data_IF_157402429484
#
_entry.id   IF_157402429484
#
_cell.length_a   1.000
_cell.length_b   1.000
_cell.length_c   1.000
_cell.angle_alpha   90.00
_cell.angle_beta   90.00
_cell.angle_gamma   90.00
#
_symmetry.space_group_name_H-M   'P 1'
#
loop_
_entity.id
_entity.type
_entity.pdbx_description
1 polymer ?
#
# COMPACT_ATOMS: atom_id res chain seq x y z
N UNK A 1 -17.33 -12.83 -47.18
CA UNK A 1 -18.29 -11.80 -46.11
C UNK A 1 -17.41 -12.33 -44.87
N UNK A 2 -16.04 -11.71 -45.13
CA UNK A 2 -15.01 -11.93 -44.28
C UNK A 2 -14.87 -10.84 -42.87
N UNK A 3 -14.99 -10.99 -41.35
CA UNK A 3 -14.73 -10.08 -40.88
C UNK A 3 -13.05 -10.02 -40.27
N UNK A 4 -13.13 -8.79 -39.94
CA UNK A 4 -11.62 -7.90 -39.69
C UNK A 4 -11.01 -8.41 -38.44
N UNK A 5 -10.23 -8.92 -38.10
CA UNK A 5 -9.77 -9.20 -36.37
C UNK A 5 -8.97 -8.28 -35.86
N UNK A 6 -8.92 -7.57 -34.62
CA UNK A 6 -8.67 -6.61 -33.66
C UNK A 6 -7.47 -7.18 -33.21
N UNK A 7 -6.46 -6.31 -33.66
CA UNK A 7 -5.23 -5.81 -33.26
C UNK A 7 -4.10 -4.79 -34.55
N UNK A 8 -4.82 -3.56 -33.67
CA UNK A 8 -3.92 -2.55 -33.58
C UNK A 8 -3.14 -2.50 -32.13
N UNK A 9 -1.83 -2.08 -32.03
CA UNK A 9 -0.88 -1.94 -31.39
C UNK A 9 -0.89 -0.57 -31.74
N UNK A 10 -0.71 0.59 -31.36
CA UNK A 10 -0.63 2.16 -31.41
C UNK A 10 1.17 1.75 -30.87
N UNK A 11 1.55 1.88 -31.71
CA UNK A 11 3.46 2.53 -31.42
C UNK A 11 3.07 3.75 -31.65
N UNK A 12 3.53 4.32 -30.26
CA UNK A 12 4.11 5.80 -30.07
C UNK A 12 5.17 5.98 -30.72
N UNK A 13 5.58 6.24 -31.87
CA UNK A 13 6.80 6.90 -32.26
C UNK A 13 7.04 8.54 -31.68
N UNK A 14 8.15 8.31 -30.53
CA UNK A 14 8.51 9.99 -30.45
C UNK A 14 9.07 10.59 -31.32
N UNK A 15 8.61 11.39 -31.98
CA UNK A 15 9.12 12.46 -32.79
C UNK A 15 9.83 13.53 -32.33
N UNK A 16 11.12 13.86 -32.09
CA UNK A 16 11.28 14.83 -31.69
C UNK A 16 11.49 16.51 -32.53
N UNK A 17 10.46 17.51 -32.24
CA UNK A 17 10.45 18.74 -32.38
C UNK A 17 9.72 19.51 -31.64
N UNK A 18 10.88 20.00 -31.28
CA UNK A 18 10.50 20.78 -29.48
C UNK A 18 9.25 22.17 -30.30
N UNK A 19 8.34 22.81 -29.03
CA UNK A 19 7.69 23.58 -29.20
C UNK A 19 7.69 24.16 -27.74
N UNK A 20 8.30 25.28 -27.28
CA UNK A 20 8.14 25.35 -25.56
C UNK A 20 6.47 26.07 -25.05
N UNK A 21 5.31 25.75 -25.00
CA UNK A 21 4.44 26.15 -24.86
C UNK A 21 3.44 25.12 -24.45
N UNK A 22 3.54 23.95 -23.83
CA UNK A 22 2.40 23.21 -23.20
C UNK A 22 2.91 22.88 -21.60
N UNK A 23 2.47 23.66 -20.85
CA UNK A 23 2.48 23.75 -18.88
C UNK A 23 1.98 22.48 -19.26
N UNK A 24 2.97 22.16 -18.33
CA UNK A 24 2.67 20.96 -17.30
C UNK A 24 1.47 20.84 -15.69
N UNK A 25 0.48 21.18 -16.66
CA UNK A 25 -0.76 21.36 -15.58
C UNK A 25 -1.70 20.44 -14.69
N UNK A 26 -1.85 19.08 -16.37
CA UNK A 26 -1.97 17.89 -15.79
C UNK A 26 -1.12 17.03 -14.97
N UNK A 27 -0.12 17.02 -14.95
CA UNK A 27 0.56 16.07 -13.89
C UNK A 27 0.74 16.51 -12.45
N UNK A 28 0.22 17.69 -12.35
CA UNK A 28 0.89 18.21 -10.92
C UNK A 28 -0.77 18.05 -10.34
N UNK A 29 -1.98 18.31 -11.36
CA UNK A 29 -3.46 18.06 -10.64
C UNK A 29 -3.31 16.48 -10.27
N UNK A 30 -3.18 16.14 -11.18
CA UNK A 30 -3.32 14.39 -10.95
C UNK A 30 -2.82 14.05 -10.06
N UNK A 31 -1.71 14.04 -9.54
CA UNK A 31 -0.70 13.73 -8.04
C UNK A 31 -1.47 14.27 -7.02
N UNK A 32 -2.02 15.31 -7.55
CA UNK A 32 -2.64 15.88 -6.21
C UNK A 32 -3.94 15.36 -5.51
N UNK A 33 -4.27 14.48 -6.67
CA UNK A 33 -5.89 13.87 -6.29
C UNK A 33 -5.73 12.52 -5.90
N UNK A 34 -4.42 11.93 -5.61
CA UNK A 34 -3.96 10.67 -5.40
C UNK A 34 -3.93 10.10 -3.68
N UNK A 35 -4.30 9.46 -3.02
CA UNK A 35 -3.84 9.05 -1.55
C UNK A 35 -2.51 8.50 -1.69
N UNK A 36 -2.25 8.95 -0.24
CA UNK A 36 -1.08 8.73 0.31
C UNK A 36 -0.12 7.37 -0.24
N UNK A 37 -1.53 6.51 -0.12
CA UNK A 37 -1.39 4.87 -0.34
C UNK A 37 -1.00 4.82 -1.82
N UNK A 38 -1.91 5.47 -2.71
CA UNK A 38 -1.39 5.24 -3.80
C UNK A 38 -0.52 5.51 -4.52
N UNK A 39 0.33 7.00 -4.41
CA UNK A 39 1.42 7.32 -3.94
C UNK A 39 2.44 6.42 -3.70
N UNK A 40 2.53 5.95 -2.77
CA UNK A 40 3.62 4.97 -2.40
C UNK A 40 3.26 3.78 -2.91
N UNK A 41 2.39 2.87 -3.49
CA UNK A 41 2.51 1.64 -3.73
C UNK A 41 2.60 2.37 -5.31
N UNK A 42 3.27 3.43 -6.18
CA UNK A 42 3.63 3.84 -7.28
C UNK A 42 5.09 3.73 -6.87
N UNK A 43 5.47 4.34 -6.08
CA UNK A 43 6.53 4.26 -5.53
C UNK A 43 7.61 2.84 -5.34
N UNK A 44 6.95 2.23 -4.53
CA UNK A 44 7.13 0.70 -4.70
C UNK A 44 7.33 -0.31 -6.27
N UNK A 45 6.17 0.24 -6.67
CA UNK A 45 6.24 -0.52 -8.57
C UNK A 45 7.47 -0.21 -8.71
N UNK A 46 7.82 1.48 -9.10
CA UNK A 46 9.08 1.83 -9.52
C UNK A 46 10.37 1.23 -8.74
N UNK A 47 10.19 0.63 -7.72
CA UNK A 47 11.52 -0.13 -6.88
C UNK A 47 11.73 -1.71 -7.00
N UNK A 48 10.42 -2.30 -7.74
CA UNK A 48 10.26 -2.95 -8.52
C UNK A 48 11.21 -3.12 -10.02
N UNK A 49 10.14 -2.62 -10.76
CA UNK A 49 10.94 -2.52 -11.88
C UNK A 49 12.21 -1.74 -12.40
N UNK A 50 12.68 -0.89 -11.06
CA UNK A 50 14.14 0.06 -11.47
C UNK A 50 14.63 -0.24 -10.27
N UNK A 51 14.68 -1.44 -9.99
CA UNK A 51 15.57 -1.38 -8.20
C UNK A 51 16.70 -0.44 -8.46
N UNK A 52 17.05 0.51 -7.19
CA UNK A 52 18.30 1.01 -7.47
C UNK A 52 19.67 -0.34 -6.26
N UNK A 53 20.78 0.17 -6.40
CA UNK A 53 21.24 -0.53 -5.93
C UNK A 53 21.73 -0.32 -4.57
N UNK A 54 20.97 0.24 -3.68
CA UNK A 54 21.09 0.12 -2.49
C UNK A 54 19.54 0.86 -2.01
N UNK A 55 19.03 -0.46 -2.49
CA UNK A 55 17.12 0.04 -1.53
C UNK A 55 17.08 -1.42 -0.78
N UNK A 56 16.05 -0.38 0.34
CA UNK A 56 15.85 -1.96 1.22
C UNK A 56 14.32 -3.07 0.54
N UNK A 57 14.00 -2.14 -0.39
CA UNK A 57 12.24 -2.03 -1.10
C UNK A 57 12.85 -3.75 -2.08
N UNK A 58 14.28 -3.10 -2.58
CA UNK A 58 14.65 -4.05 -3.59
C UNK A 58 14.80 -5.10 -2.77
N UNK A 59 16.15 -5.44 -1.96
CA UNK A 59 16.38 -6.64 -0.82
C UNK A 59 15.37 -7.33 -0.61
N UNK A 60 14.09 -6.26 -0.03
CA UNK A 60 12.69 -7.79 -0.25
C UNK A 60 12.67 -8.03 -1.42
N UNK A 61 12.33 -7.58 -2.70
CA UNK A 61 12.01 -8.05 -3.33
C UNK A 61 12.75 -9.40 -3.97
N UNK A 62 14.10 -9.07 -3.90
CA UNK A 62 15.19 -10.22 -4.11
C UNK A 62 14.76 -11.45 -3.46
N UNK A 63 14.39 -11.35 -1.90
CA UNK A 63 14.32 -12.06 -1.15
C UNK A 63 12.92 -13.17 -1.41
N UNK A 64 11.94 -12.02 -1.92
CA UNK A 64 10.96 -12.92 -2.10
C UNK A 64 9.64 -13.11 -1.16
N UNK A 65 8.72 -13.48 -1.29
CA UNK A 65 7.35 -14.16 -0.27
C UNK A 65 8.02 -14.35 0.93
N UNK A 66 9.18 -15.58 1.50
CA UNK A 66 9.36 -15.85 2.70
C UNK A 66 10.02 -14.71 3.61
N UNK A 67 11.05 -13.39 3.00
CA UNK A 67 11.66 -12.27 3.99
C UNK A 67 10.19 -11.28 4.07
N UNK A 68 9.23 -11.39 2.86
CA UNK A 68 8.28 -9.92 2.99
C UNK A 68 7.34 -10.52 4.20
N UNK A 69 7.00 -12.25 3.79
CA UNK A 69 5.63 -12.26 4.69
C UNK A 69 6.39 -12.50 6.24
N UNK A 70 7.65 -12.90 6.88
CA UNK A 70 8.28 -12.77 7.95
C UNK A 70 8.19 -11.22 8.25
N UNK A 71 8.47 -10.33 7.65
CA UNK A 71 8.15 -8.81 7.74
C UNK A 71 7.00 -8.28 7.97
N UNK A 72 6.15 -8.74 7.30
CA UNK A 72 4.61 -8.53 8.11
C UNK A 72 4.08 -9.20 9.08
N UNK A 73 4.75 -10.51 9.34
CA UNK A 73 4.27 -11.06 10.59
C UNK A 73 5.01 -10.24 11.81
N UNK A 74 6.26 -10.01 11.72
CA UNK A 74 7.32 -8.89 12.80
C UNK A 74 6.26 -7.61 13.07
N UNK A 75 5.79 -6.87 12.16
CA UNK A 75 5.12 -5.58 12.20
C UNK A 75 3.75 -5.63 12.62
N UNK A 76 3.24 -7.04 12.19
CA UNK A 76 1.78 -7.14 12.94
C UNK A 76 2.00 -7.68 14.20
N UNK A 77 3.22 -8.21 15.19
CA UNK A 77 2.87 -8.77 15.86
C UNK A 77 3.43 -7.47 17.14
N UNK A 78 4.33 -6.64 16.57
CA UNK A 78 4.91 -5.11 17.17
C UNK A 78 3.71 -4.11 17.30
N UNK A 79 3.05 -4.04 16.11
CA UNK A 79 1.32 -3.20 16.35
C UNK A 79 0.81 -4.00 17.45
N UNK A 80 0.15 -5.29 17.63
CA UNK A 80 -0.39 -5.49 18.76
C UNK A 80 -0.36 -5.75 20.11
N UNK A 81 1.30 -5.52 20.17
CA UNK A 81 2.12 -5.54 21.65
C UNK A 81 2.11 -4.11 22.11
N UNK A 82 2.00 -2.75 20.75
CA UNK A 82 2.34 -1.73 20.98
C UNK A 82 0.73 -1.19 21.35
N UNK A 83 -0.01 -1.47 20.95
CA UNK A 83 -1.22 -1.58 20.82
C UNK A 83 -2.13 -2.19 22.61
N UNK A 84 -1.75 -3.24 23.02
CA UNK A 84 -1.84 -3.16 24.04
C UNK A 84 -1.54 -2.83 24.98
N UNK A 85 -0.43 -1.91 25.22
CA UNK A 85 0.44 -1.08 25.97
C UNK A 85 -0.05 0.29 26.30
N UNK A 86 -0.13 0.93 24.74
CA UNK A 86 -0.88 2.21 24.56
C UNK A 86 -2.45 2.10 24.74
N UNK A 87 -3.33 0.77 25.08
CA UNK A 87 -4.79 0.66 25.98
C UNK A 87 -4.69 0.68 27.04
N UNK A 88 -3.82 -0.36 28.17
CA UNK A 88 -3.61 -0.36 29.46
C UNK A 88 -3.23 0.72 29.78
N UNK A 89 -2.62 1.68 29.50
CA UNK A 89 -2.11 3.67 30.02
C UNK A 89 -3.31 4.14 29.83
N UNK A 90 -4.16 3.54 28.71
CA UNK A 90 -5.05 4.45 28.40
C UNK A 90 -6.71 4.63 29.98
N UNK A 91 -6.98 3.20 30.26
CA UNK A 91 -7.76 2.63 30.93
C UNK A 91 -7.26 3.03 32.48
N UNK A 92 -6.77 4.21 32.62
CA UNK A 92 -6.07 4.90 34.33
C UNK A 92 -6.00 4.05 35.13
N UNK A 93 -5.21 3.41 35.40
CA UNK A 93 -4.73 2.85 36.70
C UNK A 93 -3.30 3.46 37.16
N UNK A 94 -2.46 3.79 36.29
CA UNK A 94 -0.82 4.65 36.25
C UNK A 94 -1.17 6.26 36.20
N UNK A 95 -0.28 6.98 36.95
CA UNK A 95 -0.40 8.55 36.86
C UNK A 95 0.10 8.70 35.30
N UNK A 96 -1.13 9.52 34.79
CA UNK A 96 -1.08 10.00 33.27
C UNK A 96 -0.18 11.23 33.45
N UNK A 97 1.54 10.74 32.68
CA UNK A 97 2.19 12.07 32.23
C UNK A 97 1.76 11.45 30.52
N UNK A 98 1.62 12.74 30.53
CA UNK A 98 0.97 12.77 28.90
C UNK A 98 1.72 12.45 27.74
N UNK A 99 3.15 12.92 28.24
CA UNK A 99 4.21 12.27 27.42
C UNK A 99 4.66 10.93 26.73
N UNK A 100 4.37 10.75 28.05
CA UNK A 100 4.30 9.06 27.86
C UNK A 100 3.24 8.14 26.90
N UNK A 101 2.33 8.65 27.36
CA UNK A 101 1.09 8.50 26.66
C UNK A 101 0.83 8.80 24.63
N UNK A 102 1.20 10.04 24.32
CA UNK A 102 2.04 10.33 23.03
C UNK A 102 2.94 9.23 22.61
N UNK A 103 4.32 9.42 23.36
CA UNK A 103 4.89 8.19 22.84
C UNK A 103 4.25 6.63 22.66
N UNK A 104 3.54 6.25 23.54
CA UNK A 104 2.99 5.53 22.79
C UNK A 104 1.99 5.02 22.04
N UNK A 105 1.20 6.21 21.67
CA UNK A 105 0.39 6.61 20.66
C UNK A 105 1.28 6.23 19.37
N UNK A 106 2.58 7.14 19.26
CA UNK A 106 3.10 7.12 18.03
C UNK A 106 3.75 6.20 17.76
N UNK A 107 4.13 5.02 18.77
CA UNK A 107 4.86 3.89 18.78
C UNK A 107 3.43 2.84 17.80
N UNK A 108 2.14 2.79 18.38
CA UNK A 108 1.07 2.28 17.64
C UNK A 108 1.08 2.25 16.31
N UNK A 109 1.06 3.59 15.95
CA UNK A 109 0.64 4.70 14.39
C UNK A 109 2.02 4.32 13.36
N UNK A 110 3.39 4.15 13.93
CA UNK A 110 4.80 3.81 13.31
C UNK A 110 4.46 2.29 12.73
N UNK A 111 4.29 1.18 13.77
CA UNK A 111 4.22 -0.17 13.57
C UNK A 111 2.65 -0.58 12.76
N UNK A 112 1.65 0.56 12.60
CA UNK A 112 0.62 0.21 12.02
C UNK A 112 1.31 0.80 9.93
N UNK A 113 2.12 1.80 10.64
CA UNK A 113 2.65 2.01 9.30
C UNK A 113 3.25 1.41 8.46
N UNK A 114 4.35 0.74 8.94
CA UNK A 114 5.17 -0.29 9.02
C UNK A 114 4.54 -1.76 8.65
N UNK A 115 3.42 -2.07 8.98
CA UNK A 115 2.36 -3.44 8.66
C UNK A 115 1.98 -2.96 6.90
N UNK A 116 1.71 -2.17 7.15
CA UNK A 116 0.85 -1.55 5.76
C UNK A 116 1.93 -1.09 4.61
N UNK A 117 3.19 -0.82 4.99
CA UNK A 117 4.34 -0.80 4.03
C UNK A 117 4.45 -2.06 3.44
N UNK A 118 4.75 -3.53 4.61
CA UNK A 118 5.21 -4.38 4.44
C UNK A 118 4.03 -4.99 3.30
N UNK A 119 2.72 -5.20 3.57
CA UNK A 119 1.85 -5.14 3.01
C UNK A 119 1.98 -4.80 1.57
N UNK A 120 2.10 -3.93 1.27
CA UNK A 120 1.80 -3.08 -0.09
C UNK A 120 3.49 -3.93 -1.16
N UNK A 121 4.07 -4.18 -0.52
CA UNK A 121 5.74 -4.48 -0.89
C UNK A 121 4.99 -5.92 -1.23
N UNK A 122 4.49 -6.53 -0.57
CA UNK A 122 3.86 -8.25 -0.62
C UNK A 122 2.86 -8.24 -1.98
N UNK A 123 1.94 -6.97 -1.58
CA UNK A 123 1.21 -7.33 -3.22
C UNK A 123 1.59 -6.82 -4.29
N UNK A 124 2.71 -5.88 -4.62
CA UNK A 124 3.42 -5.62 -5.36
C UNK A 124 4.41 -6.62 -6.51
N UNK A 125 4.56 -7.51 -4.69
CA UNK A 125 5.79 -9.06 -5.24
C UNK A 125 4.52 -9.44 -6.39
N UNK A 126 3.40 -10.09 -5.48
CA UNK A 126 2.28 -10.77 -6.47
C UNK A 126 2.02 -10.40 -7.79
N UNK A 127 2.24 -8.73 -8.29
CA UNK A 127 1.63 -8.72 -9.36
C UNK A 127 0.01 -7.72 -8.96
N UNK A 128 0.02 -6.97 -7.97
CA UNK A 128 -1.58 -6.87 -7.25
C UNK A 128 -0.64 -5.61 -7.32
N UNK A 129 -1.91 -4.61 -7.22
CA UNK A 129 -2.31 -3.03 -7.13
C UNK A 129 -3.52 -2.81 -5.60
N UNK A 130 -2.84 -2.07 -5.02
CA UNK A 130 -4.01 -1.54 -3.37
C UNK A 130 -5.06 -1.32 -3.89
N UNK A 131 -5.29 -1.04 -5.02
CA UNK A 131 -6.83 -0.10 -5.32
C UNK A 131 -7.60 -1.99 -5.70
N UNK A 132 -6.99 -2.58 -5.68
CA UNK A 132 -7.55 -4.48 -5.86
C UNK A 132 -8.13 -4.72 -4.30
N UNK A 133 -7.29 -4.14 -3.54
CA UNK A 133 -8.25 -4.65 -1.94
C UNK A 133 -9.22 -3.30 -1.72
N UNK A 134 -8.83 -1.89 -2.21
CA UNK A 134 -9.65 -1.28 -1.96
C UNK A 134 -11.17 -1.21 -2.67
N UNK A 135 -11.59 -2.54 -3.66
CA UNK A 135 -12.32 -2.66 -4.38
C UNK A 135 -13.06 -3.89 -3.89
N UNK A 136 -12.32 -4.49 -3.17
CA UNK A 136 -12.46 -5.76 -2.61
C UNK A 136 -13.37 -5.27 -0.92
N UNK A 137 -12.80 -4.16 -0.21
CA UNK A 137 -13.26 -3.63 0.96
C UNK A 137 -14.56 -3.31 0.62
N UNK A 138 -14.63 -2.01 -0.32
CA UNK A 138 -15.89 -1.13 -0.76
C UNK A 138 -16.83 -2.39 -1.09
N UNK A 139 -16.57 -3.59 -1.65
CA UNK A 139 -17.40 -4.82 -1.65
C UNK A 139 -18.41 -5.21 -0.55
N UNK A 140 -17.35 -4.70 0.41
CA UNK A 140 -18.12 -5.40 1.97
C UNK A 140 -19.20 -4.49 2.33
N UNK A 141 -18.88 -3.30 1.85
CA UNK A 141 -19.86 -2.19 2.69
C UNK A 141 -21.11 -2.36 2.54
N UNK A 142 -21.80 -2.23 3.81
CA UNK A 142 -23.16 -2.48 3.57
C UNK A 142 -23.90 -4.12 3.99
N UNK A 143 -22.38 -4.97 3.99
CA UNK A 143 -22.53 -6.26 4.16
C UNK A 143 -22.14 -6.56 5.70
N UNK A 144 -23.69 -7.17 6.35
CA UNK A 144 -23.51 -7.46 7.61
C UNK A 144 -21.76 -8.43 7.45
N UNK A 145 -21.66 -8.48 8.44
CA UNK A 145 -20.15 -9.73 8.89
C UNK A 145 -20.49 -10.60 8.80
N UNK A 146 -21.44 -10.78 9.39
CA UNK A 146 -21.96 -12.87 9.78
C UNK A 146 -22.15 -13.33 8.85
N UNK A 147 -23.15 -12.23 7.77
CA UNK A 147 -23.84 -12.86 6.60
C UNK A 147 -22.74 -13.08 5.20
N UNK A 148 -21.32 -12.25 5.13
CA UNK A 148 -20.59 -12.50 4.55
C UNK A 148 -19.85 -13.81 5.27
N UNK A 149 -19.67 -13.90 6.52
CA UNK A 149 -19.00 -14.90 7.23
C UNK A 149 -19.40 -16.57 6.56
N UNK A 150 -21.30 -16.03 6.65
CA UNK A 150 -21.49 -17.57 6.11
C UNK A 150 -21.54 -17.95 4.39
N UNK A 151 -21.75 -16.67 3.64
CA UNK A 151 -21.19 -17.20 2.65
C UNK A 151 -20.01 -17.60 2.09
N UNK A 152 -18.91 -17.30 3.05
CA UNK A 152 -17.72 -17.88 2.52
C UNK A 152 -17.90 -19.44 3.01
N UNK A 153 -18.88 -20.29 3.17
CA UNK A 153 -18.29 -21.64 4.16
C UNK A 153 -19.27 -22.15 2.81
N UNK A 154 -19.88 -21.74 1.39
CA UNK A 154 -20.11 -22.73 0.70
C UNK A 154 -19.71 -22.83 -0.52
#
# INVERSE_FOLDING_TARGET
MVLPSPTQRATIIFSSVGCPCYTNIHESEFLSNQSTLQQLMQVIHDRRDNPPAKSYTTSLFNAGVPMIGEKVMEEAGELVESAGEYCTNRDGTTARNSDTNDEKKQQVIHEAADLVYHTLVMLSHCGLDFTDVEQELASRFGVSGIDEKNSRKK
#
